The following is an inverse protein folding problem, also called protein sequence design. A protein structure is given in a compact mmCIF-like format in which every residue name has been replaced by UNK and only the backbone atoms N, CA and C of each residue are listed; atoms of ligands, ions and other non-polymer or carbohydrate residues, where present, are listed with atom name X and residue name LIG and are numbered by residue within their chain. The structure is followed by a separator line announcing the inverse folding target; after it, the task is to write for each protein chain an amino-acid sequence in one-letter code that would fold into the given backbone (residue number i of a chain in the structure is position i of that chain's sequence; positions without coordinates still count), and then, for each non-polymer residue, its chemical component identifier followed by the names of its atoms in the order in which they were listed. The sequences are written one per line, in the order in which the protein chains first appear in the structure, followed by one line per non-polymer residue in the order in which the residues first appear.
data_IF_446854339120
#
_entry.id   IF_446854339120
#
_cell.length_a   1.000
_cell.length_b   1.000
_cell.length_c   1.000
_cell.angle_alpha   90.00
_cell.angle_beta   90.00
_cell.angle_gamma   90.00
#
_symmetry.space_group_name_H-M   'P 1'
#
loop_
_entity.id
_entity.type
_entity.pdbx_description
1 polymer ?
#
# COMPACT_ATOMS: atom_id res chain seq x y z
N UNK A 1 44.94 -52.37 18.84
CA UNK A 1 45.45 -51.28 18.04
C UNK A 1 45.04 -50.91 16.67
N UNK A 2 44.77 -49.77 16.65
CA UNK A 2 44.94 -48.52 15.37
C UNK A 2 43.53 -47.66 15.77
N UNK A 3 44.38 -46.61 15.33
CA UNK A 3 44.28 -44.70 15.71
C UNK A 3 42.97 -44.36 15.85
N UNK A 4 42.75 -43.22 16.78
CA UNK A 4 41.97 -42.19 16.89
C UNK A 4 41.66 -41.46 15.87
N UNK A 5 40.60 -40.42 15.73
CA UNK A 5 40.58 -38.94 15.18
C UNK A 5 39.47 -38.40 16.03
N UNK A 6 39.99 -37.36 17.34
CA UNK A 6 38.65 -36.46 17.48
C UNK A 6 38.80 -35.41 16.61
N UNK A 7 37.41 -34.90 16.73
CA UNK A 7 37.10 -33.62 16.05
C UNK A 7 35.62 -33.20 16.74
N UNK A 8 35.61 -32.39 17.49
CA UNK A 8 35.88 -31.05 17.49
C UNK A 8 34.66 -30.63 17.69
N UNK A 9 34.23 -30.08 18.63
CA UNK A 9 32.84 -29.26 19.02
C UNK A 9 33.04 -28.03 18.43
N UNK A 10 31.71 -27.40 17.35
CA UNK A 10 31.19 -26.66 16.75
C UNK A 10 30.48 -26.35 16.73
N UNK A 11 30.07 -25.14 18.18
CA UNK A 11 28.09 -24.68 18.11
C UNK A 11 27.79 -24.12 16.50
N UNK A 12 26.60 -24.48 16.45
CA UNK A 12 25.89 -24.02 16.02
C UNK A 12 24.68 -23.92 17.08
N UNK A 13 24.08 -22.89 17.65
CA UNK A 13 23.59 -22.48 18.68
C UNK A 13 22.21 -22.04 17.22
N UNK A 14 21.00 -22.68 17.37
CA UNK A 14 20.18 -21.89 16.30
C UNK A 14 19.26 -20.86 17.18
N UNK A 15 20.16 -20.33 17.79
CA UNK A 15 19.19 -19.04 18.58
C UNK A 15 19.22 -17.95 17.25
N UNK A 16 17.74 -17.51 16.89
CA UNK A 16 17.51 -16.23 16.94
C UNK A 16 17.71 -15.05 15.56
N UNK A 17 17.34 -15.97 14.91
CA UNK A 17 17.17 -14.86 13.29
C UNK A 17 16.39 -15.61 12.27
N UNK A 18 14.61 -16.06 12.79
CA UNK A 18 13.72 -15.90 12.05
C UNK A 18 13.61 -14.70 10.85
N UNK A 19 13.61 -14.79 9.69
CA UNK A 19 13.38 -13.61 9.29
C UNK A 19 12.58 -12.92 9.70
N UNK A 20 13.22 -11.67 10.28
CA UNK A 20 12.10 -10.56 10.84
C UNK A 20 11.27 -10.48 9.88
N UNK A 21 10.38 -10.83 9.52
CA UNK A 21 8.79 -11.04 8.47
C UNK A 21 8.97 -9.65 8.00
N UNK A 22 9.32 -9.06 7.16
CA UNK A 22 9.72 -8.11 6.50
C UNK A 22 8.73 -7.73 5.98
N UNK A 23 7.71 -7.14 6.66
CA UNK A 23 6.35 -6.28 6.13
C UNK A 23 6.36 -5.72 5.01
N UNK A 24 5.72 -5.54 4.05
CA UNK A 24 5.57 -5.11 2.81
C UNK A 24 5.18 -3.60 2.83
N UNK A 25 4.97 -3.33 4.51
CA UNK A 25 4.32 -2.11 4.57
C UNK A 25 5.30 -0.28 4.53
N UNK A 26 4.92 0.39 4.40
CA UNK A 26 5.32 1.63 4.41
C UNK A 26 6.18 1.99 5.51
N UNK A 27 7.63 1.98 5.18
CA UNK A 27 8.57 2.51 6.09
C UNK A 27 9.42 0.93 6.64
N UNK A 28 9.47 0.15 6.33
CA UNK A 28 9.88 -1.47 6.42
C UNK A 28 11.43 -1.06 6.40
N UNK A 29 12.14 -1.49 7.07
CA UNK A 29 13.78 -1.25 7.11
C UNK A 29 14.81 -1.62 5.75
N UNK A 30 14.23 -2.04 4.55
CA UNK A 30 15.30 -2.48 3.57
C UNK A 30 14.65 -2.22 2.64
N UNK A 31 13.84 -0.87 2.01
CA UNK A 31 13.82 -0.69 0.56
C UNK A 31 13.30 1.25 0.87
N UNK A 32 13.81 1.53 -0.19
CA UNK A 32 13.94 2.85 -0.70
C UNK A 32 12.55 3.39 -0.68
N UNK A 33 12.09 3.97 0.68
CA UNK A 33 10.90 3.85 1.38
C UNK A 33 9.72 4.56 0.83
N UNK A 34 8.60 4.46 -0.42
CA UNK A 34 7.79 4.41 -0.39
C UNK A 34 6.86 5.37 1.18
N UNK A 35 5.61 6.24 0.49
CA UNK A 35 5.59 6.88 2.00
C UNK A 35 4.41 6.40 1.80
N UNK A 36 3.49 5.25 1.02
CA UNK A 36 2.63 4.75 1.53
C UNK A 36 2.64 3.15 0.73
N UNK A 37 2.40 2.50 1.82
CA UNK A 37 1.71 0.79 0.51
C UNK A 37 0.98 0.74 0.56
N UNK A 38 -0.26 0.11 -0.48
CA UNK A 38 -1.56 -0.66 -0.10
C UNK A 38 -1.36 -1.63 -0.46
N UNK A 39 -2.39 -2.41 -0.18
CA UNK A 39 -2.80 -4.03 -1.32
C UNK A 39 -3.82 -3.98 -1.92
N UNK A 40 -4.36 -4.10 -2.79
CA UNK A 40 -5.52 -4.26 -3.65
C UNK A 40 -6.30 -5.82 -2.91
N UNK A 41 -7.24 -5.68 -2.12
CA UNK A 41 -8.09 -6.60 -1.10
C UNK A 41 -9.23 -7.14 -2.21
N UNK A 42 -9.75 -6.33 -2.99
CA UNK A 42 -11.07 -7.25 -4.12
C UNK A 42 -10.87 -6.35 -5.02
N UNK A 43 -11.12 -6.61 -6.36
CA UNK A 43 -11.94 -5.60 -7.16
C UNK A 43 -12.36 -5.96 -7.96
N UNK A 44 -13.43 -5.50 -8.57
CA UNK A 44 -14.67 -5.70 -9.52
C UNK A 44 -14.41 -4.76 -10.43
N UNK A 45 -14.25 -5.47 -11.52
CA UNK A 45 -13.68 -5.27 -13.08
C UNK A 45 -15.11 -5.58 -14.10
N UNK A 46 -15.35 -4.39 -14.84
CA UNK A 46 -16.32 -4.71 -16.49
C UNK A 46 -15.50 -4.04 -17.64
N UNK A 47 -15.72 -4.54 -18.61
CA UNK A 47 -15.68 -3.86 -20.03
C UNK A 47 -16.64 -3.56 -20.53
N UNK A 48 -16.42 -1.85 -20.70
CA UNK A 48 -17.83 -1.46 -21.57
C UNK A 48 -17.77 -0.60 -22.82
N UNK A 49 -18.14 -0.05 -23.47
CA UNK A 49 -17.57 0.35 -24.61
C UNK A 49 -18.50 1.97 -24.90
N UNK A 50 -17.40 2.96 -25.00
CA UNK A 50 -17.94 4.65 -24.43
C UNK A 50 -17.47 4.87 -26.24
N UNK A 51 -18.46 5.54 -27.30
CA UNK A 51 -18.09 6.04 -27.58
C UNK A 51 -17.08 5.16 -28.97
N UNK A 52 -17.31 4.12 -29.17
CA UNK A 52 -16.85 2.78 -30.18
C UNK A 52 -15.26 2.81 -29.58
N UNK A 53 -14.96 3.16 -28.08
CA UNK A 53 -13.60 2.75 -27.68
C UNK A 53 -14.09 1.99 -26.81
N UNK A 54 -12.93 1.01 -26.43
CA UNK A 54 -13.06 -0.47 -25.81
C UNK A 54 -12.52 0.29 -23.74
N UNK A 55 -13.04 0.07 -23.01
CA UNK A 55 -12.97 0.87 -21.57
C UNK A 55 -13.01 -0.14 -20.72
N UNK A 56 -12.43 -0.71 -19.53
CA UNK A 56 -11.99 -1.30 -18.44
C UNK A 56 -12.01 -0.63 -17.41
N UNK A 57 -13.57 -0.61 -16.84
CA UNK A 57 -14.25 0.04 -15.86
C UNK A 57 -13.54 -0.84 -14.55
N UNK A 58 -13.37 -0.38 -13.38
CA UNK A 58 -13.36 -1.50 -12.35
C UNK A 58 -13.19 -0.21 -10.59
N UNK A 59 -13.61 -0.98 -9.71
CA UNK A 59 -13.77 -0.28 -8.57
C UNK A 59 -12.81 -1.26 -7.40
N UNK A 60 -11.77 -0.36 -6.75
CA UNK A 60 -11.33 -1.59 -5.85
C UNK A 60 -10.68 -0.66 -4.45
N UNK A 61 -10.75 -2.01 -3.52
CA UNK A 61 -11.02 -1.64 -1.99
C UNK A 61 -9.32 -1.47 -1.39
N UNK A 62 -8.69 -1.31 -1.08
CA UNK A 62 -7.12 -1.12 -0.69
C UNK A 62 -6.55 -1.05 0.55
N UNK A 63 -6.14 -1.71 1.61
CA UNK A 63 -5.46 -1.28 2.59
C UNK A 63 -4.15 -1.52 3.02
N UNK A 64 -3.27 -0.75 3.68
CA UNK A 64 -1.94 -1.00 4.00
C UNK A 64 -1.73 0.12 4.82
N UNK A 65 -0.47 0.78 4.88
CA UNK A 65 0.18 1.29 5.98
C UNK A 65 0.91 3.33 5.23
N UNK A 66 0.78 4.12 5.92
CA UNK A 66 1.69 5.36 5.76
C UNK A 66 3.02 5.45 6.51
N UNK A 67 3.55 5.62 6.12
CA UNK A 67 4.79 6.10 7.21
C UNK A 67 4.31 7.73 7.80
N UNK A 68 4.99 7.26 8.86
CA UNK A 68 5.42 8.96 10.14
C UNK A 68 5.91 9.73 8.92
N UNK A 69 5.26 10.84 9.27
CA UNK A 69 5.98 12.03 8.83
C UNK A 69 5.24 12.30 7.00
N UNK A 70 4.16 11.32 7.13
CA UNK A 70 3.75 11.72 5.46
C UNK A 70 3.10 12.52 5.81
N UNK A 71 2.29 13.04 4.58
CA UNK A 71 0.36 14.17 4.43
C UNK A 71 -0.80 12.97 5.18
N UNK A 72 -0.63 11.82 4.92
CA UNK A 72 -1.64 10.74 5.51
C UNK A 72 -0.93 10.13 6.83
N UNK A 73 0.20 10.67 7.48
CA UNK A 73 0.29 10.35 8.33
C UNK A 73 1.29 11.02 9.33
N UNK A 74 0.62 12.20 9.38
CA UNK A 74 1.37 12.90 10.30
C UNK A 74 1.30 13.53 11.71
N UNK A 75 2.44 13.83 12.59
CA UNK A 75 2.60 13.71 13.78
C UNK A 75 1.24 14.53 14.67
N UNK A 76 1.04 16.02 14.07
CA UNK A 76 -0.04 16.94 14.43
C UNK A 76 -1.35 15.53 14.55
N UNK A 77 -1.53 14.61 13.28
CA UNK A 77 -2.53 14.02 13.22
C UNK A 77 -2.98 13.31 14.23
N UNK A 78 -1.82 12.38 14.36
CA UNK A 78 -1.95 11.77 15.81
C UNK A 78 -1.82 12.40 17.34
N UNK A 79 -1.53 13.57 17.37
CA UNK A 79 -1.42 14.22 19.00
C UNK A 79 -2.75 14.80 18.44
N UNK A 80 -3.52 15.06 17.56
CA UNK A 80 -4.84 15.97 17.65
C UNK A 80 -5.72 14.65 17.77
N UNK A 81 -5.43 13.30 17.38
CA UNK A 81 -6.62 12.40 17.88
C UNK A 81 -6.19 11.72 18.98
N UNK A 82 -5.04 11.49 19.72
CA UNK A 82 -4.99 11.38 21.21
C UNK A 82 -5.87 12.19 21.88
N UNK A 83 -5.61 13.55 21.25
CA UNK A 83 -6.10 15.13 22.48
C UNK A 83 -7.81 14.82 22.30
N UNK A 84 -7.76 14.30 21.05
CA UNK A 84 -10.05 14.23 20.83
C UNK A 84 -10.27 13.29 21.72
N UNK A 85 -9.57 11.87 21.45
CA UNK A 85 -10.37 10.73 22.24
C UNK A 85 -9.91 10.83 23.59
N UNK A 86 -8.53 11.26 24.16
CA UNK A 86 -8.78 11.49 25.55
C UNK A 86 -9.46 12.28 26.06
N UNK A 87 -9.93 13.25 25.99
CA UNK A 87 -11.32 14.38 26.22
C UNK A 87 -12.43 13.40 26.14
N UNK A 88 -12.63 12.27 25.67
CA UNK A 88 -14.04 11.28 25.54
C UNK A 88 -13.04 10.27 26.37
N UNK A 89 -12.21 10.31 27.52
CA UNK A 89 -11.40 9.16 27.68
C UNK A 89 -11.39 7.93 27.30
N UNK A 90 -10.65 7.91 26.13
CA UNK A 90 -10.58 7.13 25.41
C UNK A 90 -8.78 7.19 25.37
N UNK A 91 -8.26 5.96 25.18
CA UNK A 91 -6.79 6.31 24.59
C UNK A 91 -6.77 5.27 23.23
N UNK A 92 -5.95 6.20 22.34
CA UNK A 92 -5.49 5.77 21.16
C UNK A 92 -4.17 4.28 21.61
N UNK A 93 -4.44 3.59 20.42
CA UNK A 93 -3.28 2.26 20.54
C UNK A 93 -2.35 2.59 18.78
N UNK A 94 -1.76 2.51 19.04
CA UNK A 94 -0.67 2.10 17.96
C UNK A 94 -0.53 3.78 17.36
N UNK A 95 -0.85 4.63 17.81
CA UNK A 95 -0.59 6.02 16.98
C UNK A 95 0.68 6.40 16.30
N UNK A 96 1.97 5.68 16.69
CA UNK A 96 2.86 5.57 15.79
C UNK A 96 3.10 5.18 14.39
N UNK A 97 1.91 4.25 13.94
CA UNK A 97 1.60 4.17 12.63
C UNK A 97 0.20 4.11 12.00
N UNK A 98 0.40 4.98 10.72
CA UNK A 98 -1.01 5.06 10.29
C UNK A 98 -1.64 4.16 9.22
N UNK A 99 -3.00 3.31 9.40
CA UNK A 99 -3.21 2.34 8.32
C UNK A 99 -4.48 3.70 7.83
N UNK A 100 -4.05 3.33 6.49
CA UNK A 100 -4.53 3.40 5.18
C UNK A 100 -6.02 2.69 4.58
N UNK A 101 -6.91 2.96 4.66
CA UNK A 101 -8.36 2.47 3.87
C UNK A 101 -8.43 3.04 2.53
N UNK A 102 -8.31 2.68 1.56
CA UNK A 102 -9.21 3.15 0.22
C UNK A 102 -10.15 2.46 -0.44
N UNK A 103 -11.01 3.07 -1.31
CA UNK A 103 -11.60 2.68 -2.15
C UNK A 103 -11.56 3.74 -3.71
N UNK A 104 -10.89 3.15 -4.58
CA UNK A 104 -10.71 3.48 -5.75
C UNK A 104 -11.89 3.27 -7.12
N UNK A 105 -11.72 4.18 -7.79
CA UNK A 105 -12.11 3.85 -9.12
C UNK A 105 -11.25 3.82 -10.14
N UNK A 106 -11.04 2.79 -11.44
CA UNK A 106 -10.66 3.42 -12.14
C UNK A 106 -10.93 3.15 -13.60
N UNK A 107 -11.16 3.93 -14.33
CA UNK A 107 -11.23 3.66 -15.92
C UNK A 107 -10.33 3.88 -17.07
N UNK A 108 -10.26 2.64 -17.57
CA UNK A 108 -8.87 2.57 -18.39
C UNK A 108 -9.27 2.62 -19.96
N UNK A 109 -8.85 3.59 -20.81
CA UNK A 109 -9.10 3.29 -22.31
C UNK A 109 -8.38 2.21 -22.74
N UNK A 110 -8.45 1.39 -23.73
CA UNK A 110 -7.59 0.30 -23.59
C UNK A 110 -7.51 0.20 -24.98
N UNK A 111 -7.86 1.53 -26.12
CA UNK A 111 -7.64 2.00 -27.03
C UNK A 111 -7.16 1.11 -28.32
N UNK A 112 -6.68 1.32 -29.62
CA UNK A 112 -6.35 0.43 -29.89
C UNK A 112 -4.64 -0.35 -29.67
N UNK A 113 -4.89 -1.43 -29.63
CA UNK A 113 -3.98 -2.26 -29.16
C UNK A 113 -2.39 -2.20 -29.78
N UNK A 114 -2.70 -1.70 -30.95
CA UNK A 114 -1.40 -1.83 -31.99
C UNK A 114 -0.21 -0.80 -31.52
N UNK A 115 -0.80 0.27 -30.76
CA UNK A 115 0.35 1.19 -30.11
C UNK A 115 0.67 1.32 -28.55
N UNK A 116 0.33 0.22 -28.28
CA UNK A 116 0.83 -0.76 -26.71
C UNK A 116 0.65 -0.01 -25.78
N UNK A 117 -0.09 1.05 -25.14
CA UNK A 117 -0.60 2.53 -24.73
C UNK A 117 -1.52 2.35 -24.36
N UNK A 118 -1.59 1.59 -22.99
CA UNK A 118 -3.08 2.07 -21.88
C UNK A 118 -2.84 3.13 -21.10
N UNK A 119 -4.20 3.85 -21.00
CA UNK A 119 -4.28 5.15 -20.13
C UNK A 119 -5.83 5.18 -19.94
N UNK A 120 -5.54 6.77 -18.48
CA UNK A 120 -7.23 6.74 -17.72
C UNK A 120 -7.03 7.16 -16.60
N UNK A 121 -8.08 6.95 -16.03
CA UNK A 121 -8.06 7.60 -14.78
C UNK A 121 -8.57 6.69 -13.37
N UNK A 122 -7.63 7.55 -12.64
CA UNK A 122 -8.25 6.99 -11.18
C UNK A 122 -8.90 7.98 -10.42
N UNK A 123 -10.06 7.91 -9.59
CA UNK A 123 -10.18 8.85 -8.50
C UNK A 123 -10.99 7.69 -7.48
N UNK A 124 -11.08 8.75 -6.08
CA UNK A 124 -11.41 7.95 -4.66
C UNK A 124 -11.36 8.10 -3.90
N UNK A 125 -11.76 7.54 -2.63
CA UNK A 125 -11.59 8.30 -1.17
C UNK A 125 -11.04 7.25 -0.08
N UNK A 126 -10.52 7.82 0.65
CA UNK A 126 -9.49 6.97 1.93
C UNK A 126 -10.03 7.35 3.11
N UNK A 127 -9.79 6.96 3.92
CA UNK A 127 -9.52 6.48 5.68
C UNK A 127 -8.35 6.61 5.92
N UNK A 128 -7.81 7.68 6.93
CA UNK A 128 -6.68 7.03 8.23
C UNK A 128 -7.62 6.58 9.26
N UNK A 129 -6.81 5.59 9.90
CA UNK A 129 -7.54 4.88 10.92
C UNK A 129 -6.65 4.47 11.89
N UNK A 130 -6.82 4.56 13.16
CA UNK A 130 -5.95 4.00 14.14
C UNK A 130 -7.00 2.81 15.09
N UNK A 131 -6.11 2.23 16.07
CA UNK A 131 -7.10 1.59 17.07
C UNK A 131 -6.89 2.18 18.55
N UNK A 132 -8.01 1.68 18.95
CA UNK A 132 -7.91 2.44 20.89
C UNK A 132 -8.31 0.82 21.74
N UNK A 133 -8.56 1.65 23.25
CA UNK A 133 -8.97 0.64 24.20
C UNK A 133 -10.57 -0.13 23.73
N UNK A 134 -10.92 0.94 23.00
CA UNK A 134 -12.83 0.02 22.70
C UNK A 134 -12.78 -0.46 21.57
N UNK A 135 -11.47 -0.35 20.71
CA UNK A 135 -11.87 -1.48 19.64
C UNK A 135 -11.12 -2.80 19.89
N UNK A 136 -11.37 -4.09 19.37
CA UNK A 136 -11.12 -4.94 18.84
C UNK A 136 -9.35 -5.13 18.44
N UNK A 137 -8.54 -4.89 19.95
CA UNK A 137 -6.97 -4.81 18.87
C UNK A 137 -6.61 -5.96 18.63
N UNK A 138 -7.47 -6.82 18.38
CA UNK A 138 -6.71 -8.03 17.68
C UNK A 138 -7.55 -7.71 16.18
N UNK A 139 -8.40 -7.30 16.03
CA UNK A 139 -8.96 -6.56 14.86
C UNK A 139 -8.23 -5.58 14.06
N UNK A 140 -8.41 -5.39 12.71
CA UNK A 140 -8.07 -4.42 11.84
C UNK A 140 -8.10 -2.77 12.59
N UNK A 141 -7.94 -2.08 12.67
CA UNK A 141 -7.54 -0.63 12.95
C UNK A 141 -8.62 0.04 12.45
N UNK A 142 -10.36 0.40 12.52
CA UNK A 142 -11.16 0.98 12.28
C UNK A 142 -11.44 2.28 12.18
N UNK A 143 -10.86 3.19 13.62
CA UNK A 143 -11.41 4.48 14.20
C UNK A 143 -10.73 5.49 13.16
N UNK A 144 -11.53 5.92 12.62
CA UNK A 144 -11.20 7.43 11.87
C UNK A 144 -10.68 8.34 12.23
N UNK A 145 -9.95 8.92 11.76
CA UNK A 145 -8.69 9.97 12.22
C UNK A 145 -8.79 11.20 11.08
N UNK A 146 -9.13 10.38 10.06
CA UNK A 146 -8.53 11.58 8.53
C UNK A 146 -9.49 10.92 7.39
N UNK A 147 -10.29 11.84 6.67
CA UNK A 147 -11.12 11.38 5.51
C UNK A 147 -10.32 12.10 4.57
N UNK A 148 -10.43 11.75 3.03
CA UNK A 148 -9.86 12.18 1.98
C UNK A 148 -10.59 11.97 0.80
N UNK A 149 -10.31 12.67 -0.46
CA UNK A 149 -10.16 12.10 -1.60
C UNK A 149 -8.91 11.86 -2.62
N UNK A 150 -8.94 11.61 -3.60
CA UNK A 150 -7.36 11.77 -4.33
C UNK A 150 -8.52 11.26 -6.00
N UNK A 151 -7.57 11.88 -6.70
CA UNK A 151 -7.57 11.92 -8.30
C UNK A 151 -6.54 11.65 -8.98
N UNK A 152 -6.27 11.10 -10.45
CA UNK A 152 -4.86 10.87 -11.00
C UNK A 152 -4.87 10.45 -12.16
N UNK A 153 -3.87 10.68 -12.94
CA UNK A 153 -4.11 9.43 -14.37
C UNK A 153 -3.52 8.36 -14.40
N UNK A 154 -3.64 7.51 -15.27
CA UNK A 154 -3.09 6.36 -15.40
C UNK A 154 -2.55 5.91 -16.55
N UNK A 155 -1.06 5.47 -16.66
CA UNK A 155 -0.34 5.38 -17.65
C UNK A 155 -0.04 3.77 -18.00
N UNK A 156 0.12 3.04 -18.24
CA UNK A 156 0.53 1.06 -18.56
C UNK A 156 1.40 1.39 -19.65
N UNK A 157 2.87 1.29 -19.42
CA UNK A 157 3.92 0.54 -19.94
C UNK A 157 4.43 -0.46 -20.54
N UNK A 158 4.11 -1.26 -19.20
CA UNK A 158 4.53 -1.94 -18.39
C UNK A 158 3.65 -3.04 -18.20
N UNK A 159 2.75 -3.77 -18.37
CA UNK A 159 1.66 -5.11 -18.33
C UNK A 159 2.32 -5.59 -16.49
N UNK A 160 3.50 -5.22 -16.09
CA UNK A 160 3.86 -5.67 -14.56
C UNK A 160 3.77 -4.62 -13.76
N UNK A 161 3.72 -3.08 -13.97
CA UNK A 161 3.89 -1.96 -13.37
C UNK A 161 2.93 -0.56 -14.20
N UNK A 162 1.98 -0.25 -13.81
CA UNK A 162 1.10 0.62 -13.77
C UNK A 162 1.24 2.17 -13.51
N UNK A 163 1.52 2.81 -13.89
CA UNK A 163 1.91 4.43 -13.22
C UNK A 163 1.25 5.08 -13.08
N UNK A 164 0.80 5.78 -12.17
CA UNK A 164 -0.22 7.48 -11.43
C UNK A 164 0.66 8.21 -11.86
N UNK A 165 0.20 9.22 -12.65
CA UNK A 165 0.91 10.58 -12.42
C UNK A 165 -0.13 11.64 -12.39
N UNK A 166 0.00 12.78 -11.84
CA UNK A 166 -0.44 14.07 -11.52
C UNK A 166 -1.48 13.79 -10.27
N UNK A 167 -1.31 12.83 -9.55
CA UNK A 167 -1.98 12.52 -8.06
C UNK A 167 -2.05 13.69 -7.64
N UNK A 168 -3.08 14.04 -7.33
CA UNK A 168 -3.78 14.94 -5.94
C UNK A 168 -4.57 14.09 -4.61
N UNK A 169 -4.15 14.77 -3.26
CA UNK A 169 -4.45 14.28 -2.48
C UNK A 169 -5.40 15.74 -2.15
N UNK A 170 -6.56 15.13 -1.49
CA UNK A 170 -7.48 16.36 -0.67
C UNK A 170 -7.66 15.68 0.65
N UNK A 171 -7.33 16.29 1.79
CA UNK A 171 -7.87 15.79 3.12
C UNK A 171 -8.71 16.50 3.62
N UNK A 172 -9.84 16.18 4.20
CA UNK A 172 -10.98 17.02 4.93
C UNK A 172 -10.96 16.06 6.46
N UNK A 173 -10.67 17.13 7.30
CA UNK A 173 -10.38 17.02 8.92
C UNK A 173 -10.84 18.13 9.92
N UNK A 174 -9.88 18.11 11.03
CA UNK A 174 -9.25 18.87 11.77
C UNK A 174 -8.31 18.56 12.51
N UNK A 175 -6.98 19.31 12.71
CA UNK A 175 -6.82 20.52 11.41
C UNK A 175 -7.24 19.80 10.06
N UNK A 176 -7.14 20.75 9.07
CA UNK A 176 -7.16 20.26 7.70
C UNK A 176 -5.81 20.48 7.57
N UNK A 177 -5.92 18.64 7.02
CA UNK A 177 -4.66 17.85 6.21
C UNK A 177 -4.61 18.27 4.96
N UNK A 178 -3.64 18.28 4.33
CA UNK A 178 -2.83 18.98 2.85
C UNK A 178 -3.51 19.75 1.83
N UNK A 179 -3.97 21.27 3.00
CA UNK A 179 -4.55 22.42 2.57
C UNK A 179 -4.08 22.70 0.98
N UNK A 180 -4.84 22.48 0.21
CA UNK A 180 -4.86 23.19 -1.41
C UNK A 180 -4.08 21.63 -2.07
N UNK A 181 -4.11 20.81 -1.33
CA UNK A 181 -4.13 19.43 -2.39
C UNK A 181 -2.53 18.90 -2.26
N UNK A 182 -2.31 17.80 -1.86
CA UNK A 182 -0.95 17.46 -1.62
C UNK A 182 -0.65 16.27 -2.96
N UNK A 183 0.32 16.26 -3.81
CA UNK A 183 0.42 15.99 -4.92
C UNK A 183 1.55 14.97 -4.33
N UNK A 184 1.01 13.84 -5.63
CA UNK A 184 1.73 12.27 -5.47
C UNK A 184 2.02 11.92 -6.51
N UNK A 185 2.59 11.15 -6.55
CA UNK A 185 3.11 9.42 -7.78
C UNK A 185 2.91 8.17 -6.91
N UNK A 186 2.43 7.14 -8.10
CA UNK A 186 1.97 6.25 -7.52
C UNK A 186 2.64 5.21 -8.53
N UNK A 187 2.66 3.09 -7.98
CA UNK A 187 2.79 2.27 -9.10
C UNK A 187 1.90 1.25 -8.19
N UNK A 188 1.23 0.66 -9.35
CA UNK A 188 0.69 -0.42 -8.89
C UNK A 188 1.47 -1.31 -9.50
N UNK A 189 1.83 -2.60 -8.70
CA UNK A 189 3.15 -3.72 -8.99
C UNK A 189 1.96 -4.98 -9.04
N UNK A 190 1.55 -5.61 -10.29
CA UNK A 190 0.82 -6.67 -10.51
C UNK A 190 1.56 -7.65 -10.08
N UNK A 191 1.34 -8.46 -9.75
CA UNK A 191 1.60 -9.71 -9.84
C UNK A 191 1.31 -11.11 -10.83
N UNK A 192 2.33 -11.36 -11.06
CA UNK A 192 2.59 -12.72 -11.98
C UNK A 192 3.42 -13.51 -11.62
N UNK A 193 3.01 -14.97 -12.56
CA UNK A 193 3.84 -16.33 -11.85
C UNK A 193 4.98 -16.78 -12.50
N UNK A 194 5.97 -16.65 -11.85
CA UNK A 194 7.07 -17.44 -12.40
C UNK A 194 7.67 -18.67 -11.55
N UNK A 195 8.04 -19.74 -12.37
CA UNK A 195 8.01 -21.25 -11.81
C UNK A 195 7.53 -21.33 -10.75
N UNK A 196 5.65 -21.01 -10.84
CA UNK A 196 5.10 -21.18 -9.78
C UNK A 196 4.91 -20.42 -8.45
N UNK A 197 5.64 -19.45 -8.51
CA UNK A 197 6.14 -18.33 -7.45
C UNK A 197 5.15 -17.42 -7.93
N UNK A 198 4.39 -16.40 -6.96
CA UNK A 198 4.35 -15.24 -7.58
C UNK A 198 5.16 -14.26 -6.88
N UNK A 199 5.43 -13.21 -7.69
CA UNK A 199 6.58 -12.26 -7.58
C UNK A 199 5.76 -10.89 -8.41
N UNK A 200 6.22 -9.77 -7.91
CA UNK A 200 6.39 -8.50 -8.36
C UNK A 200 7.80 -8.34 -8.78
N UNK A 201 7.29 -7.34 -10.09
CA UNK A 201 8.47 -6.58 -10.92
C UNK A 201 8.76 -5.13 -10.63
N UNK A 202 9.93 -4.88 -9.71
CA UNK A 202 10.77 -3.63 -9.62
C UNK A 202 11.35 -2.74 -10.46
N UNK A 203 11.04 -1.39 -10.29
CA UNK A 203 11.56 -0.79 -11.89
C UNK A 203 12.79 -1.14 -12.11
N UNK A 204 13.95 -1.65 -11.38
CA UNK A 204 14.96 -2.17 -11.55
C UNK A 204 15.00 -3.51 -13.09
N UNK A 205 13.41 -4.28 -12.89
CA UNK A 205 12.99 -5.21 -13.27
C UNK A 205 13.99 -6.60 -12.52
N UNK A 206 14.00 -6.22 -11.28
CA UNK A 206 14.25 -7.48 -10.46
C UNK A 206 13.34 -7.93 -10.04
N UNK A 207 13.11 -9.80 -9.80
CA UNK A 207 11.94 -10.29 -9.51
C UNK A 207 11.70 -10.12 -7.71
N UNK A 208 11.09 -10.14 -7.10
CA UNK A 208 10.46 -9.82 -6.36
C UNK A 208 9.63 -10.75 -5.50
N UNK A 209 9.35 -11.99 -4.59
CA UNK A 209 8.50 -12.85 -3.83
C UNK A 209 7.43 -11.72 -3.68
N UNK A 210 5.85 -12.44 -3.62
CA UNK A 210 4.80 -11.61 -3.25
C UNK A 210 4.39 -12.28 -1.78
N UNK A 211 4.78 -11.79 -0.78
CA UNK A 211 5.40 -12.02 0.76
C UNK A 211 3.63 -12.94 1.00
N UNK A 212 3.81 -13.50 2.44
CA UNK A 212 2.07 -14.01 2.80
C UNK A 212 1.19 -12.61 3.23
N UNK A 213 1.39 -11.64 3.71
CA UNK A 213 1.31 -10.67 4.07
C UNK A 213 0.36 -9.82 3.15
N UNK A 214 0.97 -10.05 2.31
CA UNK A 214 0.78 -9.08 1.00
C UNK A 214 -0.65 -9.98 -0.07
N UNK A 215 -1.24 -10.90 0.00
CA UNK A 215 -2.17 -12.01 0.24
C UNK A 215 -3.39 -11.60 0.30
N UNK A 216 -4.61 -11.89 -0.03
CA UNK A 216 -6.06 -11.35 0.15
C UNK A 216 -6.42 -12.84 0.64
N UNK A 217 -6.84 -13.30 0.92
CA UNK A 217 -7.30 -15.11 1.73
C UNK A 217 -6.34 -15.67 0.75
N UNK A 218 -5.28 -15.47 0.64
CA UNK A 218 -4.17 -16.39 -0.19
C UNK A 218 -3.44 -16.10 -1.61
N UNK A 219 -4.82 -15.15 -1.97
CA UNK A 219 -4.18 -15.00 -3.52
C UNK A 219 -3.13 -13.27 -3.49
N UNK A 220 -2.46 -13.94 -4.40
CA UNK A 220 -1.46 -12.56 -4.70
C UNK A 220 -2.20 -11.08 -4.96
N UNK A 221 -2.11 -10.11 -4.17
CA UNK A 221 -2.72 -8.73 -4.47
C UNK A 221 -2.07 -8.46 -4.80
N UNK A 222 -2.71 -6.77 -5.64
CA UNK A 222 -1.90 -5.43 -6.49
C UNK A 222 -1.26 -4.96 -5.42
N UNK A 223 0.06 -4.15 -5.17
CA UNK A 223 0.85 -3.56 -4.50
C UNK A 223 1.36 -2.22 -5.36
N UNK A 224 0.30 -1.30 -4.26
CA UNK A 224 0.12 0.19 -4.68
C UNK A 224 1.08 0.81 -3.78
N UNK A 225 2.07 1.27 -4.34
CA UNK A 225 3.20 2.28 -3.44
C UNK A 225 3.19 3.47 -4.03
N UNK A 226 3.04 4.71 -2.98
CA UNK A 226 2.54 5.90 -3.43
C UNK A 226 3.86 6.95 -2.99
N UNK A 227 4.62 7.91 -3.40
CA UNK A 227 5.24 8.78 -2.91
C UNK A 227 4.86 10.16 -3.41
N UNK A 228 4.66 10.61 -2.02
CA UNK A 228 4.26 12.29 -2.50
C UNK A 228 5.69 13.32 -3.38
N UNK A 229 5.07 14.18 -3.56
CA UNK A 229 5.99 15.40 -4.23
C UNK A 229 5.73 16.57 -3.77
N UNK A 230 6.94 17.00 -2.60
CA UNK A 230 6.92 18.41 -2.64
C UNK A 230 6.48 19.11 -3.63
N UNK A 231 6.09 20.50 -3.61
CA UNK A 231 6.03 21.32 -4.33
C UNK A 231 7.34 22.16 -4.37
#
# INVERSE_FOLDING_TARGET
MKRRVNALVLLIVLSVLGPALATGEAGGHRSPSNDVVLYELNEQAQFTVDKGRLHRVAMSGLEGKARLGTPLCTEDLMDQAEKVFKARQRTVKDAGRCTVVAFGNSDLDLGDRDLGIVQGTIDGTLYVVVNSELTNLTDAPELVVMTGSFTGTVVVTDAAIITITGGTLTGTGSPTFCPGGCKFTGKFRQPFTVHHVAVYKKDSGQLVPVLPDERALGDPTVRLEITFVDD
#
